data_IF_480767999936
#
_entry.id   IF_480767999936
#
_cell.length_a   1.000
_cell.length_b   1.000
_cell.length_c   1.000
_cell.angle_alpha   90.00
_cell.angle_beta   90.00
_cell.angle_gamma   90.00
#
_symmetry.space_group_name_H-M   'P 1'
#
loop_
_entity.id
_entity.type
_entity.pdbx_description
1 polymer ?
#
# COMPACT_ATOMS: atom_id res chain seq x y z
N UNK A 1 19.71 -12.24 16.12
CA UNK A 1 18.20 -11.16 16.61
C UNK A 1 18.26 -9.95 15.09
N UNK A 2 17.09 -10.18 14.69
CA UNK A 2 16.53 -8.90 14.03
C UNK A 2 16.15 -8.15 15.38
N UNK A 3 16.88 -7.03 15.56
CA UNK A 3 16.14 -5.68 16.35
C UNK A 3 15.06 -4.79 15.36
N UNK A 4 14.07 -5.27 15.88
CA UNK A 4 12.72 -4.61 15.30
C UNK A 4 13.10 -2.82 15.57
N UNK A 5 13.66 -2.12 14.53
CA UNK A 5 13.61 -0.67 14.64
C UNK A 5 12.17 -0.02 14.08
N UNK A 6 11.12 0.41 15.13
CA UNK A 6 10.22 0.91 15.35
C UNK A 6 9.79 2.22 15.63
N UNK A 7 11.06 3.11 16.24
CA UNK A 7 11.11 4.32 16.45
C UNK A 7 13.07 5.18 16.38
N UNK A 8 12.74 6.28 16.24
CA UNK A 8 13.97 6.87 15.61
C UNK A 8 15.11 6.28 17.04
N UNK A 9 15.09 6.19 18.30
CA UNK A 9 16.01 6.21 19.12
C UNK A 9 16.82 4.57 18.78
N UNK A 10 15.55 3.83 17.84
CA UNK A 10 16.42 2.30 17.95
C UNK A 10 17.12 2.23 16.60
N UNK A 11 16.86 3.28 15.77
CA UNK A 11 17.40 3.46 14.11
C UNK A 11 19.13 4.43 14.15
N UNK A 12 19.05 5.15 15.31
CA UNK A 12 19.88 5.88 15.85
C UNK A 12 21.26 5.00 16.33
N UNK A 13 20.62 4.18 17.32
CA UNK A 13 21.55 3.14 18.17
C UNK A 13 22.11 1.91 17.25
N UNK A 14 20.96 1.60 16.33
CA UNK A 14 21.66 1.06 15.04
C UNK A 14 22.17 1.92 14.24
N UNK A 15 22.43 2.90 13.49
CA UNK A 15 23.62 3.69 12.99
C UNK A 15 24.81 3.35 13.87
N UNK A 16 24.95 3.75 14.70
CA UNK A 16 26.00 3.77 15.46
C UNK A 16 27.16 2.61 15.24
N UNK A 17 26.34 1.62 15.24
CA UNK A 17 26.91 -0.49 14.55
C UNK A 17 26.96 0.08 13.06
N UNK A 18 26.68 1.09 12.43
CA UNK A 18 26.85 0.82 10.71
C UNK A 18 28.39 2.42 10.79
N UNK A 19 29.24 1.57 9.78
CA UNK A 19 30.39 1.87 9.57
C UNK A 19 30.36 1.78 7.90
N UNK A 20 30.61 3.04 7.46
CA UNK A 20 30.26 3.27 6.05
C UNK A 20 31.44 3.56 5.36
N UNK A 21 31.91 2.17 4.78
CA UNK A 21 33.21 1.62 4.03
C UNK A 21 32.84 2.42 2.45
N UNK A 22 31.65 2.48 1.97
CA UNK A 22 31.61 2.72 0.63
C UNK A 22 30.57 3.00 0.18
N UNK A 23 30.07 3.61 -0.76
CA UNK A 23 28.67 4.16 -1.46
C UNK A 23 27.74 3.25 -1.42
N UNK A 24 27.99 2.09 -1.75
CA UNK A 24 27.00 0.50 -1.62
C UNK A 24 26.27 0.36 -0.14
N UNK A 25 27.09 1.11 0.75
CA UNK A 25 26.92 0.47 2.33
C UNK A 25 25.71 1.72 2.55
N UNK A 26 25.46 3.49 1.97
CA UNK A 26 24.65 4.06 1.95
C UNK A 26 23.34 3.59 1.20
N UNK A 27 23.88 3.02 -0.03
CA UNK A 27 22.47 2.48 -0.80
C UNK A 27 21.67 1.26 0.12
N UNK A 28 22.01 0.27 0.81
CA UNK A 28 21.84 -1.01 1.76
C UNK A 28 21.06 -0.26 3.00
N UNK A 29 21.65 0.86 3.66
CA UNK A 29 20.95 1.68 4.56
C UNK A 29 19.67 2.24 3.86
N UNK A 30 19.95 3.12 2.94
CA UNK A 30 18.52 3.73 2.57
C UNK A 30 17.43 2.68 2.05
N UNK A 31 17.74 2.02 1.31
CA UNK A 31 16.73 0.95 1.44
C UNK A 31 16.14 0.04 2.61
N UNK A 32 16.70 0.26 3.47
CA UNK A 32 16.43 -0.42 4.96
C UNK A 32 15.67 0.63 5.71
N UNK A 33 15.56 2.08 5.67
CA UNK A 33 15.11 2.67 5.96
C UNK A 33 13.55 2.82 5.38
N UNK A 34 13.83 2.98 4.04
CA UNK A 34 12.99 3.16 3.13
C UNK A 34 11.44 1.57 3.69
N UNK A 35 12.45 1.06 4.10
CA UNK A 35 11.75 -0.13 4.29
C UNK A 35 10.85 -0.27 5.70
N UNK A 36 11.61 -0.15 6.83
CA UNK A 36 11.27 0.00 7.91
C UNK A 36 9.43 0.86 8.41
N UNK A 37 9.79 2.03 7.24
CA UNK A 37 8.27 2.81 7.36
C UNK A 37 8.27 3.45 8.60
N UNK A 38 8.68 3.96 9.09
CA UNK A 38 9.05 4.65 10.47
C UNK A 38 8.02 6.13 10.09
N UNK A 39 7.15 6.37 11.63
CA UNK A 39 6.34 7.33 10.99
C UNK A 39 7.11 8.86 10.95
N UNK A 40 6.31 9.61 9.71
CA UNK A 40 7.04 10.63 9.18
C UNK A 40 7.95 11.53 9.82
N UNK A 41 7.65 12.24 11.18
CA UNK A 41 8.35 12.96 12.02
C UNK A 41 9.87 12.04 12.65
N UNK A 42 10.01 10.67 12.84
CA UNK A 42 11.05 9.75 13.23
C UNK A 42 11.70 9.80 11.69
N UNK A 43 11.08 9.63 10.43
CA UNK A 43 11.46 9.55 9.12
C UNK A 43 12.55 10.45 8.79
N UNK A 44 12.14 11.94 8.85
CA UNK A 44 12.80 13.23 8.28
C UNK A 44 14.42 13.11 9.79
N UNK A 45 14.18 13.15 10.80
CA UNK A 45 15.24 12.52 11.72
C UNK A 45 16.01 11.46 11.67
N UNK A 46 15.49 10.42 10.87
CA UNK A 46 16.20 9.06 10.62
C UNK A 46 17.03 9.27 9.21
N UNK A 47 16.39 9.99 8.54
CA UNK A 47 16.89 10.87 7.02
C UNK A 47 18.63 11.55 7.47
N UNK A 48 18.14 12.20 8.02
CA UNK A 48 19.13 13.53 8.75
C UNK A 48 20.36 12.65 9.32
N UNK A 49 19.78 11.77 10.03
CA UNK A 49 21.06 10.99 11.10
C UNK A 49 21.91 10.44 10.23
N UNK A 50 21.24 9.29 9.22
CA UNK A 50 21.48 8.90 8.22
C UNK A 50 22.73 9.76 7.09
N UNK A 51 22.41 10.79 6.56
CA UNK A 51 23.57 11.53 5.79
C UNK A 51 24.67 12.09 6.45
N UNK A 52 24.12 12.41 8.10
CA UNK A 52 25.05 13.06 9.48
C UNK A 52 26.10 11.82 9.42
N UNK A 53 25.62 10.67 10.03
CA UNK A 53 26.77 9.09 10.10
C UNK A 53 27.31 8.80 8.51
N UNK A 54 26.97 9.20 7.45
CA UNK A 54 27.50 8.90 6.48
C UNK A 54 29.03 10.19 5.93
N UNK A 55 28.42 11.12 6.08
CA UNK A 55 29.44 12.44 6.04
C UNK A 55 30.72 12.24 6.93
N UNK A 56 29.93 11.87 8.32
CA UNK A 56 31.09 11.53 9.09
C UNK A 56 32.14 10.25 9.17
N UNK A 57 31.49 9.42 8.49
CA UNK A 57 32.40 8.29 7.67
C UNK A 57 33.37 8.41 6.70
N UNK A 58 32.61 9.26 5.63
CA UNK A 58 33.53 9.55 4.73
C UNK A 58 34.17 11.02 4.18
N UNK A 59 33.69 11.86 5.08
CA UNK A 59 33.86 13.47 4.35
C UNK A 59 32.94 13.83 3.01
N UNK A 60 32.48 13.19 2.63
CA UNK A 60 31.67 13.73 1.26
C UNK A 60 30.27 13.51 1.50
N UNK A 61 29.25 14.34 0.95
CA UNK A 61 27.57 14.23 1.15
C UNK A 61 27.22 13.41 -0.03
N UNK A 62 26.41 12.28 0.75
CA UNK A 62 25.91 11.38 -0.88
C UNK A 62 24.89 11.92 -1.77
N UNK A 63 25.56 12.80 -2.38
CA UNK A 63 24.77 13.66 -3.31
C UNK A 63 24.67 13.13 -4.82
N UNK A 64 25.04 12.03 -5.24
CA UNK A 64 25.35 11.27 -6.65
C UNK A 64 25.18 10.05 -5.99
N UNK A 65 24.82 9.51 -5.41
CA UNK A 65 24.57 8.03 -5.11
C UNK A 65 23.27 7.86 -5.71
N UNK A 66 23.79 6.70 -6.98
CA UNK A 66 22.69 6.02 -7.49
C UNK A 66 22.39 5.09 -6.96
N UNK A 67 20.95 4.11 -6.98
CA UNK A 67 20.60 2.70 -6.63
C UNK A 67 19.76 3.14 -7.36
N UNK A 68 19.26 1.34 -7.72
CA UNK A 68 18.02 0.86 -8.61
C UNK A 68 16.51 0.66 -7.49
N UNK A 69 15.81 1.46 -7.88
CA UNK A 69 14.17 1.05 -7.00
C UNK A 69 13.67 -0.20 -7.35
N UNK A 70 12.53 -0.40 -6.17
CA UNK A 70 11.80 -1.50 -5.96
C UNK A 70 11.24 -1.85 -7.65
N UNK A 71 11.37 -1.23 -8.57
CA UNK A 71 11.10 -1.29 -10.64
C UNK A 71 12.01 -1.45 -11.01
N UNK A 72 13.34 -1.44 -10.59
CA UNK A 72 14.63 -1.66 -11.21
C UNK A 72 14.90 -0.62 -12.14
N UNK A 73 14.69 0.79 -11.87
CA UNK A 73 14.81 2.38 -12.15
C UNK A 73 15.78 2.47 -11.49
N UNK A 74 16.79 3.25 -12.07
CA UNK A 74 17.70 4.31 -11.53
C UNK A 74 17.48 5.45 -11.52
N UNK A 75 17.43 5.74 -9.87
CA UNK A 75 17.09 6.71 -8.84
C UNK A 75 18.35 7.29 -8.19
N UNK A 76 18.39 8.42 -7.83
CA UNK A 76 19.25 9.05 -6.97
C UNK A 76 18.77 8.24 -5.32
N UNK A 77 19.44 8.11 -4.50
CA UNK A 77 19.18 7.60 -3.08
C UNK A 77 18.85 9.01 -2.68
N UNK A 78 18.97 9.90 -2.50
CA UNK A 78 18.39 11.30 -1.79
C UNK A 78 16.85 11.70 -2.58
N UNK A 79 16.71 11.34 -3.65
CA UNK A 79 15.70 11.35 -3.99
C UNK A 79 14.75 10.29 -4.07
N UNK A 80 14.89 9.35 -3.63
CA UNK A 80 14.02 7.94 -3.34
C UNK A 80 13.76 7.98 -1.50
N UNK A 81 14.71 9.30 -0.93
CA UNK A 81 14.35 9.07 0.35
C UNK A 81 13.59 10.30 0.34
N UNK A 82 13.79 11.32 -0.57
CA UNK A 82 12.83 12.12 -0.36
C UNK A 82 11.46 12.21 -0.79
N UNK A 83 11.37 10.97 -1.83
CA UNK A 83 10.31 11.17 -2.83
C UNK A 83 9.38 10.08 -1.34
N UNK A 84 10.26 9.61 -0.11
CA UNK A 84 9.58 8.72 0.76
C UNK A 84 9.04 9.17 1.83
N UNK A 85 9.52 10.84 1.88
CA UNK A 85 8.74 11.69 3.21
C UNK A 85 7.72 12.32 2.78
N UNK A 86 7.68 12.86 1.07
CA UNK A 86 6.67 13.56 0.50
C UNK A 86 5.33 11.91 0.30
N UNK A 87 5.86 11.39 0.22
CA UNK A 87 4.54 9.86 -0.01
C UNK A 87 3.50 10.13 0.85
N UNK A 88 4.44 10.36 2.08
CA UNK A 88 3.11 10.40 3.33
C UNK A 88 2.63 11.68 3.38
N UNK A 89 2.75 12.34 2.94
CA UNK A 89 2.40 14.11 3.15
C UNK A 89 1.46 13.92 2.03
N UNK A 90 1.44 13.39 1.22
CA UNK A 90 0.85 13.45 -0.28
C UNK A 90 -0.42 12.44 -0.44
N UNK A 91 0.06 11.38 0.24
CA UNK A 91 -0.74 9.96 0.23
C UNK A 91 -0.99 9.64 1.51
N UNK A 92 -0.20 9.55 2.71
CA UNK A 92 -0.43 9.34 4.04
C UNK A 92 -1.34 9.51 4.66
N UNK A 93 -2.04 10.64 4.74
CA UNK A 93 -2.97 11.69 5.21
C UNK A 93 -4.02 10.62 4.62
N UNK A 94 -4.55 9.44 5.68
CA UNK A 94 -6.42 8.76 5.58
C UNK A 94 -7.40 9.53 6.02
N UNK A 95 -7.15 11.22 5.98
CA UNK A 95 -8.14 11.93 6.27
C UNK A 95 -9.74 12.03 5.18
N UNK A 96 -10.61 11.67 5.42
CA UNK A 96 -11.59 11.52 3.82
C UNK A 96 -11.57 13.34 3.47
N UNK A 97 -11.41 13.69 4.16
CA UNK A 97 -11.55 15.38 3.90
C UNK A 97 -10.69 16.35 3.60
N UNK A 98 -9.48 15.55 3.75
CA UNK A 98 -8.34 16.33 3.04
C UNK A 98 -8.34 17.50 1.61
N UNK A 99 -8.75 16.87 0.91
CA UNK A 99 -9.16 17.59 -0.35
C UNK A 99 -10.22 19.08 -0.22
N UNK A 100 -11.09 19.02 0.96
CA UNK A 100 -12.18 20.13 1.10
C UNK A 100 -11.51 21.00 1.96
N UNK A 101 -10.67 20.37 3.15
CA UNK A 101 -9.54 21.57 4.04
C UNK A 101 -8.75 21.93 3.67
N UNK A 102 -7.69 21.47 2.49
CA UNK A 102 -6.29 21.73 2.55
C UNK A 102 -6.27 22.08 1.21
N UNK A 103 -6.53 21.60 0.38
CA UNK A 103 -6.22 21.35 -1.44
C UNK A 103 -6.83 22.03 -2.24
N UNK A 104 -8.30 22.53 -1.96
CA UNK A 104 -8.96 23.72 -3.31
C UNK A 104 -8.43 24.97 -2.88
N UNK A 105 -7.63 25.44 -3.72
CA UNK A 105 -8.25 25.38 -5.16
C UNK A 105 -6.48 24.67 -6.15
N UNK A 106 -6.13 24.13 -5.46
CA UNK A 106 -5.08 23.31 -6.14
C UNK A 106 -4.62 22.31 -7.32
N UNK A 107 -5.98 21.49 -6.94
CA UNK A 107 -6.36 20.06 -7.93
C UNK A 107 -7.19 20.51 -9.03
N UNK A 108 -7.14 19.71 -10.12
CA UNK A 108 -7.75 19.78 -11.15
C UNK A 108 -8.67 18.95 -10.57
N UNK A 109 -10.22 19.05 -11.60
CA UNK A 109 -11.37 18.34 -11.82
C UNK A 109 -10.68 16.51 -11.72
N UNK A 110 -9.80 16.15 -12.57
CA UNK A 110 -9.62 14.56 -12.76
C UNK A 110 -8.46 14.06 -11.72
N UNK A 111 -7.63 14.76 -10.98
CA UNK A 111 -7.63 14.45 -9.99
C UNK A 111 -8.50 14.66 -8.91
N UNK A 112 -9.78 15.26 -8.76
CA UNK A 112 -10.23 15.03 -7.52
C UNK A 112 -11.37 13.84 -7.64
N UNK A 113 -11.36 13.44 -9.28
CA UNK A 113 -12.53 12.49 -9.64
C UNK A 113 -11.36 11.38 -9.04
N UNK A 114 -10.35 11.03 -9.09
CA UNK A 114 -9.22 9.96 -9.07
C UNK A 114 -9.25 9.74 -7.41
N UNK A 115 -9.06 10.99 -6.46
CA UNK A 115 -9.07 10.39 -5.29
C UNK A 115 -10.39 10.30 -4.49
N UNK A 116 -11.77 10.66 -4.99
CA UNK A 116 -12.68 9.81 -4.69
C UNK A 116 -12.90 8.86 -5.37
N UNK A 117 -12.59 8.35 -6.08
CA UNK A 117 -13.15 7.18 -6.48
C UNK A 117 -11.76 5.80 -6.07
N UNK A 118 -10.42 6.17 -6.18
CA UNK A 118 -9.61 5.23 -5.89
C UNK A 118 -9.16 5.17 -3.94
N UNK A 119 -9.34 6.53 -3.73
CA UNK A 119 -9.12 7.05 -1.84
C UNK A 119 -10.19 7.04 -1.25
N UNK A 120 -11.33 7.06 -2.02
CA UNK A 120 -12.86 7.40 -1.36
C UNK A 120 -12.80 8.65 -0.16
N UNK A 121 -11.71 9.70 -0.87
CA UNK A 121 -12.02 11.19 -0.10
C UNK A 121 -13.20 11.90 -0.43
N UNK A 122 -14.07 12.65 0.48
CA UNK A 122 -14.97 12.89 0.65
C UNK A 122 -15.00 14.88 0.24
N UNK A 123 -15.52 15.15 -0.74
CA UNK A 123 -15.57 16.77 -1.02
C UNK A 123 -16.33 17.16 -0.63
N UNK A 124 -17.62 16.59 -0.09
CA UNK A 124 -19.18 17.11 0.60
C UNK A 124 -20.29 16.95 1.83
N UNK A 125 -19.56 15.47 2.14
CA UNK A 125 -20.17 15.60 3.39
C UNK A 125 -19.38 15.41 4.86
N UNK A 126 -19.69 15.89 5.71
CA UNK A 126 -18.71 16.10 6.66
C UNK A 126 -19.03 15.12 7.29
N UNK A 127 -21.02 14.90 7.83
CA UNK A 127 -21.55 13.79 8.36
C UNK A 127 -21.13 12.54 8.32
N UNK A 128 -20.62 11.98 6.98
CA UNK A 128 -20.44 11.00 6.31
C UNK A 128 -19.09 10.67 6.29
N UNK A 129 -18.16 11.90 6.23
CA UNK A 129 -16.59 11.92 6.73
C UNK A 129 -16.69 11.20 8.40
N UNK A 130 -17.41 12.12 8.91
CA UNK A 130 -16.85 11.77 10.63
C UNK A 130 -17.37 10.58 10.69
N UNK A 131 -18.75 9.75 10.24
CA UNK A 131 -19.07 8.28 10.44
C UNK A 131 -18.05 6.96 9.99
N UNK A 132 -17.18 7.55 8.98
CA UNK A 132 -16.25 6.56 8.28
C UNK A 132 -15.17 6.17 8.91
N UNK A 133 -14.84 7.02 9.79
CA UNK A 133 -13.37 6.75 10.82
C UNK A 133 -13.76 6.97 12.00
N UNK A 134 -13.95 5.56 12.92
CA UNK A 134 -13.91 5.32 14.16
C UNK A 134 -12.98 5.94 15.24
N UNK A 135 -12.96 6.33 16.47
CA UNK A 135 -11.36 7.10 17.27
C UNK A 135 -10.45 5.85 17.20
N UNK A 136 -10.86 4.61 17.07
CA UNK A 136 -9.77 3.75 16.48
C UNK A 136 -8.57 3.96 15.32
N UNK A 137 -9.10 4.79 14.60
CA UNK A 137 -8.35 5.26 13.25
C UNK A 137 -8.66 4.14 12.16
N UNK A 138 -9.40 3.51 12.10
CA UNK A 138 -10.00 2.56 11.51
C UNK A 138 -11.19 3.11 10.52
N UNK A 139 -11.05 2.49 9.10
CA UNK A 139 -11.94 3.43 7.98
C UNK A 139 -13.30 1.89 7.99
N UNK A 140 -14.30 2.10 8.64
CA UNK A 140 -15.06 1.54 8.29
C UNK A 140 -16.13 1.25 7.37
N UNK A 141 -15.51 2.45 6.13
CA UNK A 141 -16.55 2.59 5.11
C UNK A 141 -16.78 1.50 4.49
N UNK A 142 -18.07 1.16 3.82
CA UNK A 142 -18.39 0.16 2.41
C UNK A 142 -17.75 0.45 1.49
N UNK A 143 -16.26 -0.71 0.86
CA UNK A 143 -16.21 -0.27 -0.33
C UNK A 143 -16.97 0.05 -1.32
N UNK A 144 -16.58 1.68 -2.11
CA UNK A 144 -17.93 1.65 -2.98
C UNK A 144 -17.50 1.13 -4.22
N UNK A 145 -18.01 -0.47 -4.47
CA UNK A 145 -17.40 -1.11 -5.54
C UNK A 145 -17.94 -0.35 -7.02
N UNK A 146 -16.75 -0.66 -7.61
CA UNK A 146 -16.98 -0.42 -9.34
C UNK A 146 -18.17 -0.66 -9.57
N UNK A 147 -18.95 0.21 -10.68
CA UNK A 147 -19.92 -0.37 -11.50
C UNK A 147 -18.78 -1.75 -12.45
N UNK A 148 -19.97 -2.48 -12.21
CA UNK A 148 -19.59 -3.50 -13.16
C UNK A 148 -20.11 -3.31 -14.88
N UNK A 149 -19.18 -3.56 -15.54
CA UNK A 149 -19.62 -3.25 -17.09
C UNK A 149 -20.67 -4.63 -17.80
N UNK A 150 -21.99 -4.34 -18.56
CA UNK A 150 -22.33 -5.54 -18.65
C UNK A 150 -21.52 -6.31 -19.14
N UNK A 151 -20.83 -6.83 -19.26
CA UNK A 151 -19.77 -8.06 -19.34
C UNK A 151 -19.73 -8.80 -18.51
N UNK A 152 -19.19 -8.00 -17.73
CA UNK A 152 -18.47 -8.28 -16.20
C UNK A 152 -20.03 -8.38 -15.16
N UNK A 153 -21.16 -8.06 -15.16
CA UNK A 153 -22.20 -8.47 -14.80
C UNK A 153 -23.06 -9.54 -15.62
N UNK A 154 -22.81 -10.43 -16.82
CA UNK A 154 -23.83 -11.53 -17.03
C UNK A 154 -22.56 -12.56 -16.87
N UNK A 155 -21.47 -12.06 -16.75
CA UNK A 155 -20.41 -13.31 -16.61
C UNK A 155 -20.53 -13.87 -14.68
N UNK A 156 -20.76 -12.47 -14.06
CA UNK A 156 -21.31 -12.65 -12.32
C UNK A 156 -22.19 -13.43 -12.37
N UNK A 157 -23.55 -13.23 -13.22
CA UNK A 157 -24.87 -14.24 -13.21
C UNK A 157 -24.65 -15.53 -13.70
N UNK A 158 -24.24 -15.83 -14.61
CA UNK A 158 -23.28 -17.43 -15.21
C UNK A 158 -23.30 -17.67 -14.11
N UNK A 159 -21.58 -17.47 -13.27
CA UNK A 159 -21.53 -18.20 -12.38
C UNK A 159 -22.19 -18.13 -10.76
N UNK A 160 -23.54 -17.21 -11.19
CA UNK A 160 -24.40 -17.45 -9.98
C UNK A 160 -25.22 -18.84 -10.06
N UNK A 161 -25.63 -18.74 -11.82
CA UNK A 161 -26.43 -19.76 -11.78
C UNK A 161 -25.67 -21.17 -12.07
N UNK A 162 -24.12 -21.02 -12.15
CA UNK A 162 -23.39 -22.58 -12.03
C UNK A 162 -23.72 -22.97 -11.02
N UNK A 163 -23.50 -21.53 -9.82
CA UNK A 163 -23.30 -22.66 -8.14
C UNK A 163 -25.05 -22.72 -8.33
N UNK A 164 -25.76 -22.83 -8.71
CA UNK A 164 -27.47 -22.83 -8.12
C UNK A 164 -27.54 -24.19 -9.25
N UNK A 165 -26.70 -24.57 -10.11
CA UNK A 165 -27.17 -25.68 -10.41
C UNK A 165 -26.68 -26.46 -10.30
N UNK A 166 -25.18 -26.62 -9.69
CA UNK A 166 -24.24 -27.57 -8.54
C UNK A 166 -25.40 -27.85 -7.53
N UNK A 167 -25.96 -26.92 -6.79
CA UNK A 167 -26.73 -27.19 -5.63
C UNK A 167 -28.20 -27.80 -5.71
N UNK A 168 -28.32 -27.62 -7.07
CA UNK A 168 -29.71 -28.65 -7.21
C UNK A 168 -29.56 -29.83 -7.60
N UNK A 169 -30.30 -30.54 -6.70
CA UNK A 169 -30.28 -32.08 -6.07
C UNK A 169 -31.01 -32.82 -7.62
N UNK A 170 -31.74 -32.57 -8.28
CA UNK A 170 -32.36 -33.17 -9.40
C UNK A 170 -31.51 -32.79 -10.81
N UNK A 171 -31.00 -31.64 -10.68
CA UNK A 171 -29.75 -31.39 -11.50
C UNK A 171 -28.53 -32.36 -11.12
N UNK A 172 -28.08 -33.04 -10.63
CA UNK A 172 -27.52 -33.70 -9.52
C UNK A 172 -27.25 -35.08 -10.13
N UNK A 173 -28.39 -35.12 -10.05
CA UNK A 173 -28.68 -36.67 -10.09
C UNK A 173 -29.31 -36.87 -11.58
N UNK A 174 -29.47 -35.99 -12.72
CA UNK A 174 -29.69 -36.08 -13.99
C UNK A 174 -28.18 -36.44 -14.59
N UNK A 175 -26.73 -35.56 -13.73
CA UNK A 175 -25.75 -35.55 -14.55
C UNK A 175 -24.99 -37.19 -13.67
N UNK A 176 -25.44 -37.34 -12.82
CA UNK A 176 -24.75 -38.42 -12.16
C UNK A 176 -25.10 -39.71 -13.05
N UNK A 177 -23.86 -40.36 -13.27
CA UNK A 177 -23.98 -41.47 -14.19
C UNK A 177 -25.02 -42.78 -13.55
N UNK A 178 -25.57 -43.71 -14.35
CA UNK A 178 -26.45 -44.62 -13.43
C UNK A 178 -25.80 -45.84 -13.23
N UNK A 179 -25.79 -46.09 -11.47
CA UNK A 179 -24.95 -47.47 -11.60
C UNK A 179 -25.68 -48.41 -11.69
N UNK A 180 -24.45 -49.15 -12.74
CA UNK A 180 -24.80 -50.41 -13.37
C UNK A 180 -24.64 -51.35 -12.12
N UNK A 181 -25.68 -51.94 -12.13
CA UNK A 181 -26.16 -53.07 -11.09
C UNK A 181 -26.28 -54.82 -11.71
N UNK A 182 -24.77 -55.04 -12.13
CA UNK A 182 -24.69 -56.49 -12.78
C UNK A 182 -25.79 -57.63 -11.84
N UNK A 183 -26.73 -57.53 -12.23
CA UNK A 183 -27.14 -58.87 -11.82
C UNK A 183 -26.71 -59.94 -12.15
N UNK A 184 -26.09 -60.69 -10.54
CA UNK A 184 -25.99 -62.77 -10.46
C UNK A 184 -26.69 -63.42 -11.17
N UNK A 185 -26.14 -63.73 -12.42
CA UNK A 185 -26.99 -64.74 -13.44
C UNK A 185 -26.66 -66.29 -12.52
N UNK A 186 -27.69 -66.44 -12.22
CA UNK A 186 -27.99 -67.68 -11.04
C UNK A 186 -27.67 -69.13 -12.61
#
# INVERSE_FOLDING_TARGET
>A
MTTEINNINEYKSYLDKVVFTSKGGFITETSKLVSLMLPLEDRIQAVEALTEAYFAHRGEMPTKIKMQDRRGRFVEALDLLADHLMYEFLEGDARPDKITLEERPVLTPNQIKRRVQDRGEISVDFNAALKSQASDGKNYRRPNRRVRSPYENHKVEEQALEKAKENNEAYRDAINPSKIRRLKVV
#
